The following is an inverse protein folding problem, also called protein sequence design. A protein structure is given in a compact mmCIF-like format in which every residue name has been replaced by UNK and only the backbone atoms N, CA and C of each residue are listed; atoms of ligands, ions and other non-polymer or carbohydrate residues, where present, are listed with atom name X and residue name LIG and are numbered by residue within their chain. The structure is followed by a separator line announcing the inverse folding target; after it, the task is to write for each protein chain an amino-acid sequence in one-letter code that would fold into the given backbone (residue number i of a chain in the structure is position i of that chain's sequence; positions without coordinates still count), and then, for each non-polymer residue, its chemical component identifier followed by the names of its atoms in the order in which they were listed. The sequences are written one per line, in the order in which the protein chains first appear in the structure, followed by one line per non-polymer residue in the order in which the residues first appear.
data_IF_338010962656
#
_entry.id   IF_338010962656
#
_cell.length_a   1.000
_cell.length_b   1.000
_cell.length_c   1.000
_cell.angle_alpha   90.00
_cell.angle_beta   90.00
_cell.angle_gamma   90.00
#
_symmetry.space_group_name_H-M   'P 1'
#
loop_
_entity.id
_entity.type
_entity.pdbx_description
1 polymer ?
#
# COMPACT_ATOMS: atom_id res chain seq x y z
N UNK A 1 27.37 -46.08 5.11
CA UNK A 1 27.34 -47.10 6.63
C UNK A 1 27.37 -48.57 5.70
N UNK A 2 28.68 -48.54 6.32
CA UNK A 2 29.44 -49.78 6.64
C UNK A 2 28.62 -51.47 7.15
N UNK A 3 28.97 -50.48 8.03
CA UNK A 3 27.91 -51.25 9.58
C UNK A 3 26.95 -52.72 8.95
N UNK A 4 26.08 -52.41 8.18
CA UNK A 4 24.90 -53.03 7.46
C UNK A 4 25.49 -54.00 6.63
N UNK A 5 26.54 -54.02 5.75
CA UNK A 5 27.39 -55.13 5.13
C UNK A 5 28.14 -56.05 6.08
N UNK A 6 28.47 -55.69 7.85
CA UNK A 6 28.83 -56.58 8.71
C UNK A 6 27.95 -56.91 9.57
N UNK A 7 26.72 -57.48 9.18
CA UNK A 7 25.99 -58.16 9.88
C UNK A 7 25.39 -57.56 10.99
N UNK A 8 25.83 -55.94 11.30
CA UNK A 8 25.41 -55.35 12.85
C UNK A 8 23.59 -55.39 12.85
N UNK A 9 23.19 -55.61 14.29
CA UNK A 9 22.29 -55.21 14.92
C UNK A 9 21.23 -54.23 14.49
N UNK A 10 20.66 -53.88 14.34
CA UNK A 10 19.65 -52.32 14.56
C UNK A 10 19.49 -51.66 15.49
N UNK A 11 19.78 -52.07 16.87
CA UNK A 11 19.97 -51.58 18.26
C UNK A 11 21.59 -51.41 18.60
N UNK A 12 22.37 -52.00 17.86
CA UNK A 12 23.68 -51.36 17.93
C UNK A 12 23.84 -50.13 17.01
N UNK A 13 23.50 -50.38 16.25
CA UNK A 13 23.51 -48.83 14.94
C UNK A 13 23.28 -47.96 15.50
N UNK A 14 21.76 -48.06 16.42
CA UNK A 14 21.55 -47.16 16.58
C UNK A 14 22.35 -46.21 18.25
N UNK A 15 22.86 -47.07 18.47
CA UNK A 15 24.05 -47.23 20.23
C UNK A 15 24.79 -45.63 19.20
N UNK A 16 25.30 -46.74 18.39
CA UNK A 16 26.58 -45.87 17.78
C UNK A 16 26.14 -44.66 17.40
N UNK A 17 25.34 -44.15 16.45
CA UNK A 17 24.51 -43.02 16.07
C UNK A 17 23.90 -42.23 16.89
N UNK A 18 23.64 -42.52 18.67
CA UNK A 18 22.84 -41.90 19.55
C UNK A 18 21.65 -41.68 19.11
N UNK A 19 20.68 -42.66 18.36
CA UNK A 19 19.67 -42.45 18.19
C UNK A 19 18.92 -43.85 18.56
N UNK A 20 17.22 -43.51 18.50
CA UNK A 20 16.46 -44.70 18.93
C UNK A 20 16.48 -46.04 17.89
N UNK A 21 16.36 -47.28 18.11
CA UNK A 21 16.18 -48.65 16.91
C UNK A 21 14.86 -47.92 16.50
N UNK A 22 13.99 -47.61 16.68
CA UNK A 22 12.62 -47.71 16.28
C UNK A 22 12.96 -46.21 15.45
N UNK A 23 13.68 -45.04 15.08
CA UNK A 23 14.03 -44.47 14.31
C UNK A 23 14.95 -44.75 13.12
N UNK A 24 15.80 -45.79 13.49
CA UNK A 24 16.88 -46.74 12.28
C UNK A 24 15.89 -47.70 11.89
N UNK A 25 14.53 -48.17 12.24
CA UNK A 25 14.05 -49.06 11.32
C UNK A 25 13.48 -48.70 10.65
N UNK A 26 12.80 -47.27 10.79
CA UNK A 26 12.22 -46.54 10.41
C UNK A 26 12.46 -45.93 8.87
N UNK A 27 13.71 -45.92 9.46
CA UNK A 27 14.68 -45.00 8.18
C UNK A 27 15.08 -45.98 7.34
N UNK A 28 15.47 -47.56 7.63
CA UNK A 28 15.82 -48.43 6.68
C UNK A 28 14.69 -48.85 6.38
N UNK A 29 13.64 -48.90 6.12
CA UNK A 29 12.11 -49.38 6.07
C UNK A 29 11.70 -48.51 4.82
N UNK A 30 11.89 -46.95 5.01
CA UNK A 30 11.79 -46.19 4.21
C UNK A 30 12.21 -45.72 3.31
N UNK A 31 13.41 -46.03 2.67
CA UNK A 31 14.32 -45.94 1.60
C UNK A 31 15.11 -47.20 1.64
N UNK A 32 14.26 -48.51 1.67
CA UNK A 32 14.98 -49.88 0.68
C UNK A 32 14.57 -49.61 -0.79
N UNK A 33 15.81 -49.71 -1.17
CA UNK A 33 15.56 -49.90 -2.64
C UNK A 33 15.39 -51.69 -3.59
N UNK A 34 14.60 -51.37 -4.66
CA UNK A 34 14.37 -53.14 -4.53
C UNK A 34 15.36 -53.62 -5.70
N UNK A 35 16.28 -53.04 -5.99
CA UNK A 35 17.44 -53.52 -6.61
C UNK A 35 18.69 -53.98 -5.71
N UNK A 36 18.66 -53.36 -4.68
CA UNK A 36 20.00 -53.55 -3.60
C UNK A 36 19.26 -54.14 -2.12
N UNK A 37 19.53 -55.15 -1.63
CA UNK A 37 19.32 -55.22 -0.22
C UNK A 37 20.20 -54.61 0.85
N UNK A 38 21.08 -53.43 0.46
CA UNK A 38 21.54 -52.55 1.32
C UNK A 38 21.22 -50.89 0.84
N UNK A 39 20.89 -50.59 2.62
CA UNK A 39 20.67 -49.25 2.21
C UNK A 39 21.87 -47.98 1.45
N UNK A 40 21.57 -47.44 0.90
CA UNK A 40 22.17 -46.06 0.35
C UNK A 40 22.19 -44.87 0.89
N UNK A 41 22.90 -44.30 1.73
CA UNK A 41 22.63 -42.80 2.29
C UNK A 41 22.46 -41.73 0.72
N UNK A 42 22.84 -41.98 0.19
CA UNK A 42 23.12 -40.90 -0.89
C UNK A 42 21.90 -40.60 -1.27
N UNK A 43 21.21 -42.00 -1.93
CA UNK A 43 19.78 -42.25 -2.03
C UNK A 43 18.69 -41.59 -1.18
N UNK A 44 18.54 -42.15 -0.18
CA UNK A 44 18.31 -41.91 1.05
C UNK A 44 17.90 -40.10 1.33
N UNK A 45 18.97 -39.39 1.29
CA UNK A 45 18.99 -38.07 1.23
C UNK A 45 18.79 -37.03 0.44
N UNK A 46 18.35 -37.76 -1.32
CA UNK A 46 17.69 -37.21 -2.23
C UNK A 46 16.01 -37.60 -1.94
N UNK A 47 15.76 -38.55 -1.78
CA UNK A 47 14.40 -38.88 -1.78
C UNK A 47 13.94 -38.11 -0.05
N UNK A 48 14.81 -37.86 0.63
CA UNK A 48 14.64 -36.89 1.57
C UNK A 48 14.27 -35.26 0.95
N UNK A 49 15.23 -34.74 0.74
CA UNK A 49 15.03 -33.68 0.11
C UNK A 49 13.55 -33.36 -1.21
N UNK A 50 13.54 -34.66 -1.90
CA UNK A 50 12.71 -33.95 -2.90
C UNK A 50 11.41 -34.54 -2.26
N UNK A 51 11.29 -35.20 -0.51
CA UNK A 51 10.08 -35.15 0.04
C UNK A 51 9.79 -33.76 0.97
N UNK A 52 10.64 -32.74 1.20
CA UNK A 52 11.12 -32.11 1.81
C UNK A 52 10.61 -30.83 0.34
N UNK A 53 10.93 -30.90 -0.56
CA UNK A 53 10.46 -30.08 -1.78
C UNK A 53 9.04 -29.72 -1.85
N UNK A 54 8.20 -31.14 -1.92
CA UNK A 54 6.96 -31.97 -2.13
C UNK A 54 5.92 -31.10 -1.06
N UNK A 55 6.74 -31.18 0.43
CA UNK A 55 6.03 -31.23 1.43
C UNK A 55 5.86 -29.34 1.46
N UNK A 56 6.55 -28.40 0.66
CA UNK A 56 6.05 -26.92 1.01
C UNK A 56 5.05 -26.88 -0.32
N UNK A 57 4.58 -25.62 0.93
CA UNK A 57 3.35 -25.19 0.45
C UNK A 57 3.77 -23.75 -1.04
N UNK A 58 3.24 -24.48 -2.30
CA UNK A 58 3.47 -23.91 -3.22
C UNK A 58 3.01 -22.44 -3.44
N UNK A 59 4.31 -20.93 -3.56
CA UNK A 59 4.07 -19.98 -3.45
C UNK A 59 2.81 -19.55 -4.02
N UNK A 60 2.17 -18.55 -3.62
CA UNK A 60 0.79 -18.42 -4.56
C UNK A 60 1.08 -16.79 -5.23
N UNK A 61 2.14 -16.21 -5.06
CA UNK A 61 2.62 -14.99 -5.70
C UNK A 61 3.67 -15.25 -6.27
N UNK A 62 3.87 -15.76 -6.93
CA UNK A 62 5.20 -16.80 -8.11
C UNK A 62 5.66 -15.48 -9.17
N UNK A 63 6.53 -14.99 -9.05
CA UNK A 63 7.22 -13.74 -10.15
C UNK A 63 7.03 -14.52 -11.74
N UNK A 64 6.48 -13.67 -12.55
CA UNK A 64 5.88 -13.92 -13.64
C UNK A 64 4.40 -14.61 -13.69
N UNK A 65 3.60 -15.00 -12.63
CA UNK A 65 2.08 -15.18 -12.95
C UNK A 65 1.08 -13.75 -13.19
N UNK A 66 -0.02 -14.14 -13.74
CA UNK A 66 -0.70 -13.25 -14.26
C UNK A 66 -1.28 -12.40 -12.54
N UNK A 67 -1.44 -12.85 -11.81
CA UNK A 67 -1.39 -12.74 -10.24
C UNK A 67 -0.33 -11.87 -10.05
N UNK A 68 0.90 -12.36 -10.03
CA UNK A 68 1.70 -11.29 -9.50
C UNK A 68 1.93 -9.83 -10.37
N UNK A 69 1.49 -9.63 -11.77
CA UNK A 69 1.86 -9.06 -12.77
C UNK A 69 0.34 -8.07 -12.11
N UNK A 70 -0.47 -8.22 -11.55
CA UNK A 70 -1.73 -7.80 -11.14
C UNK A 70 -1.06 -6.92 -9.86
N UNK A 71 -0.38 -7.59 -9.24
CA UNK A 71 -0.30 -7.16 -7.51
C UNK A 71 0.66 -5.61 -7.86
N UNK A 72 1.63 -6.67 -8.95
CA UNK A 72 2.63 -5.39 -8.98
C UNK A 72 2.34 -4.21 -10.03
N UNK A 73 1.60 -4.38 -10.78
CA UNK A 73 0.53 -3.08 -11.26
C UNK A 73 0.02 -2.21 -10.27
N UNK A 74 -0.89 -3.10 -9.56
CA UNK A 74 -1.65 -2.33 -8.58
C UNK A 74 -0.87 -1.36 -7.80
N UNK A 75 0.23 -2.16 -7.01
CA UNK A 75 1.25 -1.60 -5.90
C UNK A 75 2.53 -0.60 -6.70
N UNK A 76 2.73 -0.30 -7.97
CA UNK A 76 3.56 0.18 -8.39
C UNK A 76 3.16 1.39 -9.00
N UNK A 77 2.34 1.17 -10.36
CA UNK A 77 1.41 2.51 -10.65
C UNK A 77 0.76 2.94 -10.01
N UNK A 78 -0.58 1.75 -9.44
CA UNK A 78 -1.39 2.46 -8.89
C UNK A 78 -1.17 3.05 -7.83
N UNK A 79 -0.35 2.86 -7.07
CA UNK A 79 0.44 3.30 -5.82
C UNK A 79 -0.52 3.13 -4.60
N UNK A 80 -1.46 1.77 -4.78
CA UNK A 80 -1.91 0.96 -3.65
C UNK A 80 -1.41 0.46 -2.49
N UNK A 81 -1.93 0.32 -1.39
CA UNK A 81 -1.38 -0.65 -0.69
C UNK A 81 -1.64 -2.04 -0.31
N UNK A 82 -0.86 -3.04 0.03
CA UNK A 82 -0.73 -4.42 0.26
C UNK A 82 -2.28 -4.43 0.67
N UNK A 83 -3.07 -3.63 2.01
CA UNK A 83 -4.70 -4.12 2.30
C UNK A 83 -5.34 -3.74 1.08
N UNK A 84 -5.89 -2.26 0.28
CA UNK A 84 -6.28 -2.07 -0.84
C UNK A 84 -6.09 -3.20 -1.66
N UNK A 85 -5.17 -3.35 -2.66
CA UNK A 85 -4.75 -4.61 -3.37
C UNK A 85 -5.52 -5.97 -3.22
N UNK A 86 -5.00 -6.48 -1.57
CA UNK A 86 -5.61 -7.64 -0.83
C UNK A 86 -7.26 -6.92 -0.80
N UNK A 87 -7.63 -6.13 -0.57
CA UNK A 87 -9.60 -5.95 -0.15
C UNK A 87 -9.92 -5.80 -1.93
N UNK A 88 -9.46 -5.20 -2.97
CA UNK A 88 -9.68 -5.31 -4.58
C UNK A 88 -10.18 -6.89 -4.67
N UNK A 89 -8.81 -7.10 -4.65
CA UNK A 89 -8.90 -8.52 -5.51
C UNK A 89 -10.03 -9.68 -4.65
N UNK A 90 -10.43 -9.39 -3.13
CA UNK A 90 -11.45 -10.29 -2.76
C UNK A 90 -12.79 -9.97 -3.03
N UNK A 91 -13.15 -8.77 -3.55
CA UNK A 91 -14.23 -7.94 -4.08
C UNK A 91 -14.60 -8.20 -5.58
N UNK A 92 -12.99 -8.79 -6.35
CA UNK A 92 -13.00 -8.85 -8.29
C UNK A 92 -13.72 -10.24 -7.96
N UNK A 93 -12.84 -11.09 -6.92
CA UNK A 93 -13.06 -12.76 -7.60
C UNK A 93 -14.05 -13.52 -6.20
N UNK A 94 -15.21 -13.20 -5.90
CA UNK A 94 -16.42 -13.45 -4.81
C UNK A 94 -16.11 -15.05 -4.60
N UNK A 95 -15.93 -15.49 -6.05
CA UNK A 95 -16.14 -17.04 -6.00
C UNK A 95 -14.82 -17.85 -6.26
N UNK A 96 -13.58 -16.75 -7.02
CA UNK A 96 -12.31 -17.61 -6.71
C UNK A 96 -11.37 -17.32 -5.48
N UNK A 97 -11.05 -18.32 -4.95
CA UNK A 97 -9.96 -18.36 -3.65
C UNK A 97 -8.31 -18.02 -4.75
N UNK A 98 -8.22 -18.55 -5.78
CA UNK A 98 -6.91 -18.70 -6.30
C UNK A 98 -6.35 -16.96 -6.92
N UNK A 99 -7.24 -16.39 -7.33
CA UNK A 99 -7.21 -15.40 -7.43
C UNK A 99 -7.28 -14.27 -6.36
N UNK A 100 -7.58 -14.59 -5.01
CA UNK A 100 -7.24 -13.81 -3.87
C UNK A 100 -6.08 -13.67 -2.94
N UNK A 101 -5.58 -12.54 -2.61
CA UNK A 101 -4.14 -12.76 -1.66
C UNK A 101 -4.74 -11.97 -0.08
N UNK A 102 -3.49 -12.52 0.63
CA UNK A 102 -3.79 -11.70 1.73
C UNK A 102 -2.47 -10.49 1.80
N UNK A 103 -2.60 -9.70 2.47
CA UNK A 103 -1.40 -8.43 2.11
C UNK A 103 -0.21 -8.99 3.13
N UNK A 104 -0.35 -9.60 3.82
CA UNK A 104 0.63 -10.74 4.52
C UNK A 104 1.48 -11.08 3.38
N UNK A 105 0.47 -11.91 2.11
CA UNK A 105 1.25 -12.84 1.37
C UNK A 105 1.89 -11.27 0.54
N UNK A 106 1.20 -10.52 -0.16
CA UNK A 106 1.90 -9.43 -0.65
C UNK A 106 3.28 -8.97 -0.11
N UNK A 107 3.56 -8.66 1.45
CA UNK A 107 4.70 -8.63 2.02
C UNK A 107 5.73 -9.46 1.91
N UNK A 108 5.47 -11.11 2.12
CA UNK A 108 6.19 -12.09 2.16
C UNK A 108 6.90 -11.53 0.82
N UNK A 109 5.91 -11.79 -0.40
CA UNK A 109 6.54 -11.52 -1.94
C UNK A 109 7.45 -10.24 -1.93
N UNK A 110 7.37 -8.61 -1.63
CA UNK A 110 8.24 -8.01 -1.79
C UNK A 110 9.83 -8.67 -0.45
N UNK A 111 9.32 -8.75 0.20
CA UNK A 111 10.69 -9.13 1.18
C UNK A 111 11.69 -10.26 0.99
N UNK A 112 11.09 -11.32 -0.40
CA UNK A 112 11.70 -12.07 -0.13
C UNK A 112 12.48 -11.97 -1.67
N UNK A 113 11.95 -11.08 -2.22
CA UNK A 113 11.97 -10.73 -3.97
C UNK A 113 13.81 -10.56 -3.72
N UNK A 114 14.51 -10.73 -4.79
CA UNK A 114 16.08 -11.14 -4.89
C UNK A 114 16.13 -9.49 -4.79
N UNK A 115 17.17 -9.21 -4.50
CA UNK A 115 17.88 -7.99 -4.49
C UNK A 115 18.05 -7.27 -5.66
N UNK A 116 17.29 -6.28 -6.25
CA UNK A 116 17.38 -5.73 -7.57
C UNK A 116 16.28 -4.46 -8.02
N UNK A 117 16.13 -3.81 -8.91
CA UNK A 117 15.49 -3.05 -9.09
C UNK A 117 14.14 -2.81 -9.06
N UNK A 118 13.65 -3.82 -9.31
CA UNK A 118 12.00 -4.01 -9.10
C UNK A 118 11.92 -4.50 -7.31
N UNK A 119 12.45 -5.02 -6.75
CA UNK A 119 12.18 -4.96 -5.50
C UNK A 119 12.34 -3.50 -4.53
N UNK A 120 13.38 -3.02 -5.28
CA UNK A 120 13.54 -1.39 -4.60
C UNK A 120 12.33 -0.57 -5.07
N UNK A 121 11.85 -0.72 -6.46
CA UNK A 121 10.62 -0.27 -7.23
C UNK A 121 9.29 -0.39 -6.33
N UNK A 122 9.06 -1.98 -5.62
CA UNK A 122 8.42 -2.00 -4.69
C UNK A 122 7.90 -1.81 -3.38
N UNK A 123 9.30 -1.48 -2.67
CA UNK A 123 9.55 -0.78 -1.46
C UNK A 123 9.37 0.56 -1.95
N UNK A 124 9.25 1.54 -2.42
CA UNK A 124 9.29 2.65 -2.78
C UNK A 124 8.20 3.16 -2.87
N UNK A 125 7.41 2.08 -3.84
CA UNK A 125 5.57 2.12 -3.68
C UNK A 125 4.78 2.18 -2.12
N UNK A 126 6.00 1.51 -1.51
CA UNK A 126 4.85 1.42 0.08
C UNK A 126 4.95 2.34 0.72
N UNK A 127 3.87 2.34 2.03
CA UNK A 127 3.63 3.63 2.59
C UNK A 127 4.69 3.39 3.41
N UNK A 128 5.87 4.42 3.79
CA UNK A 128 6.34 4.34 4.73
C UNK A 128 5.27 5.25 5.98
N UNK A 129 6.03 4.30 7.24
CA UNK A 129 5.71 5.21 8.25
C UNK A 129 6.49 6.36 8.40
N UNK A 130 5.54 7.43 9.20
CA UNK A 130 6.67 9.24 9.28
C UNK A 130 7.27 8.35 9.75
N UNK A 131 8.33 8.84 10.40
CA UNK A 131 10.00 8.61 11.44
C UNK A 131 8.96 8.98 12.89
N UNK A 132 8.99 8.40 13.80
CA UNK A 132 8.49 8.77 14.82
C UNK A 132 9.31 10.11 15.09
N UNK A 133 8.46 11.43 15.61
CA UNK A 133 8.91 12.54 16.01
C UNK A 133 9.36 12.34 17.12
N UNK A 134 11.22 12.11 16.91
CA UNK A 134 11.82 12.21 17.71
C UNK A 134 12.08 13.68 18.44
N UNK A 135 12.63 14.06 19.72
CA UNK A 135 12.99 15.15 20.27
C UNK A 135 13.45 16.24 19.13
N UNK A 136 12.97 17.42 19.40
CA UNK A 136 12.54 18.47 18.45
C UNK A 136 14.47 18.56 17.84
N UNK A 137 14.92 18.56 17.25
CA UNK A 137 16.25 18.82 16.78
C UNK A 137 16.60 20.40 17.02
N UNK A 138 17.18 20.69 18.00
CA UNK A 138 18.09 21.95 18.32
C UNK A 138 18.75 22.25 16.99
N UNK A 139 18.69 21.95 15.87
CA UNK A 139 19.64 22.65 14.59
C UNK A 139 19.00 24.12 14.27
N UNK A 140 19.58 24.99 14.12
CA UNK A 140 18.99 26.28 13.66
C UNK A 140 18.34 26.25 12.13
N UNK A 141 16.94 26.97 12.24
CA UNK A 141 16.28 26.77 11.16
C UNK A 141 17.00 26.47 10.14
N UNK A 142 16.91 25.32 8.75
CA UNK A 142 17.57 25.84 7.58
C UNK A 142 16.48 26.24 6.61
N UNK A 143 16.91 27.54 6.35
CA UNK A 143 16.05 28.27 5.28
C UNK A 143 15.12 27.64 4.29
N UNK A 144 13.59 28.02 4.44
CA UNK A 144 12.96 27.34 3.49
C UNK A 144 13.18 27.40 2.29
N UNK A 145 13.22 25.96 1.73
CA UNK A 145 13.50 25.83 0.55
C UNK A 145 12.48 26.70 -0.70
N UNK A 146 11.73 27.64 -0.35
CA UNK A 146 10.79 28.23 -1.41
C UNK A 146 11.83 29.44 -2.23
N UNK A 147 12.08 29.13 -3.64
CA UNK A 147 12.45 30.60 -4.23
C UNK A 147 12.72 31.53 -3.89
N UNK A 148 12.89 32.60 -4.33
CA UNK A 148 12.91 34.15 -3.55
C UNK A 148 11.40 34.50 -3.97
N UNK A 149 11.15 34.27 -5.70
CA UNK A 149 10.27 34.75 -6.21
C UNK A 149 9.23 34.09 -5.97
N UNK A 150 8.84 32.79 -5.16
CA UNK A 150 7.73 32.16 -5.18
C UNK A 150 7.24 32.17 -3.40
N UNK A 151 8.05 33.55 -3.07
CA UNK A 151 7.10 33.65 -1.69
C UNK A 151 5.88 34.25 -1.63
N UNK A 152 5.73 34.60 -0.44
CA UNK A 152 3.81 35.16 -0.84
C UNK A 152 4.27 36.51 -0.71
N UNK A 153 5.24 36.92 -0.08
CA UNK A 153 5.49 38.57 -0.23
C UNK A 153 6.08 39.35 -1.99
N UNK A 154 6.04 38.54 -2.81
CA UNK A 154 6.19 38.60 -4.14
C UNK A 154 4.81 38.14 -5.14
N UNK A 155 3.95 37.69 -4.05
CA UNK A 155 2.44 37.34 -5.02
C UNK A 155 1.84 39.13 -5.83
N UNK A 156 0.97 38.98 -6.94
CA UNK A 156 0.81 39.65 -7.57
C UNK A 156 -0.36 40.11 -6.50
N UNK A 157 0.01 41.91 -6.55
CA UNK A 157 -0.93 42.93 -5.98
C UNK A 157 -2.43 42.67 -5.87
N UNK A 158 -2.91 42.11 -7.21
CA UNK A 158 -4.49 41.57 -7.70
C UNK A 158 -4.68 40.21 -6.52
N UNK A 159 -3.60 39.53 -6.63
CA UNK A 159 -4.36 38.25 -5.46
C UNK A 159 -4.63 38.73 -3.50
N UNK A 160 -3.87 39.75 -3.58
CA UNK A 160 -3.66 40.39 -1.80
C UNK A 160 -5.41 40.83 -1.62
N UNK A 161 -6.12 41.53 -2.58
CA UNK A 161 -7.13 41.68 -3.08
C UNK A 161 -8.48 41.15 -2.88
N UNK A 162 -8.28 39.68 -3.27
CA UNK A 162 -9.23 38.29 -3.20
C UNK A 162 -10.39 38.63 -3.26
N UNK A 163 -10.58 39.38 -4.41
CA UNK A 163 -11.52 40.14 -5.27
C UNK A 163 -12.98 38.48 -6.06
N UNK A 164 -11.87 37.60 -6.46
CA UNK A 164 -11.88 36.91 -7.47
C UNK A 164 -12.15 35.48 -6.74
N UNK A 165 -13.28 34.38 -7.11
CA UNK A 165 -13.04 33.04 -6.09
C UNK A 165 -11.91 32.14 -6.70
N UNK A 166 -11.04 32.27 -7.76
CA UNK A 166 -9.84 31.57 -8.05
C UNK A 166 -8.29 32.36 -6.70
N UNK A 167 -8.87 33.17 -6.21
CA UNK A 167 -7.62 34.20 -5.26
C UNK A 167 -8.10 33.75 -3.90
N UNK A 168 -9.04 33.09 -4.25
CA UNK A 168 -8.97 32.79 -2.50
C UNK A 168 -8.45 31.25 -2.54
N UNK A 169 -7.40 30.83 -1.49
CA UNK A 169 -7.01 30.08 -0.85
C UNK A 169 -7.23 29.42 0.21
N UNK A 170 -8.46 28.68 0.02
CA UNK A 170 -9.12 28.25 0.72
C UNK A 170 -8.92 26.48 0.95
N UNK A 171 -8.43 25.81 1.97
CA UNK A 171 -8.43 24.10 1.77
C UNK A 171 -9.66 24.25 2.40
N UNK A 172 -10.66 23.74 1.58
CA UNK A 172 -12.10 23.61 1.60
C UNK A 172 -12.72 21.96 1.47
N UNK A 173 -13.40 21.24 2.27
CA UNK A 173 -13.94 20.16 2.31
C UNK A 173 -15.30 20.33 1.73
N UNK A 174 -15.49 20.05 0.52
CA UNK A 174 -16.71 20.11 -0.06
C UNK A 174 -17.86 19.03 0.32
N UNK A 175 -18.94 19.32 1.26
CA UNK A 175 -19.76 18.63 1.01
C UNK A 175 -20.63 18.13 0.28
N UNK A 176 -21.85 16.91 0.12
CA UNK A 176 -22.04 16.27 -0.95
C UNK A 176 -22.79 17.20 -1.77
N UNK A 177 -22.83 16.92 -2.92
CA UNK A 177 -23.77 17.57 -4.13
C UNK A 177 -22.85 19.23 -4.26
N UNK A 178 -21.79 19.58 -3.60
CA UNK A 178 -21.77 20.84 -3.50
C UNK A 178 -22.67 21.72 -2.49
N UNK A 179 -23.14 21.26 -1.92
CA UNK A 179 -24.28 22.07 -1.19
C UNK A 179 -23.41 23.06 0.15
N UNK A 180 -22.52 22.38 0.25
CA UNK A 180 -21.97 22.97 1.78
C UNK A 180 -20.15 22.95 1.50
N UNK A 181 -19.67 23.50 2.28
CA UNK A 181 -17.89 23.33 2.64
C UNK A 181 -17.56 23.49 4.44
N UNK A 182 -17.12 22.87 4.31
CA UNK A 182 -15.76 23.23 6.02
C UNK A 182 -14.95 23.87 5.28
N UNK A 183 -14.41 25.16 6.05
CA UNK A 183 -13.30 25.74 6.07
C UNK A 183 -12.16 25.98 6.71
N UNK A 184 -11.00 26.10 7.02
CA UNK A 184 -9.93 26.45 8.30
C UNK A 184 -10.59 27.85 8.78
N UNK A 185 -10.10 28.24 10.11
CA UNK A 185 -10.23 29.49 10.39
C UNK A 185 -9.26 30.71 9.85
N UNK A 186 -8.49 30.04 8.71
CA UNK A 186 -7.66 30.83 8.66
C UNK A 186 -7.71 32.62 7.86
N UNK A 187 -6.84 33.31 7.73
CA UNK A 187 -7.23 34.52 7.21
C UNK A 187 -7.84 34.31 5.68
N UNK A 188 -7.64 33.51 4.72
CA UNK A 188 -7.96 33.04 3.59
C UNK A 188 -9.05 32.78 3.26
N UNK A 189 -9.83 32.80 4.36
CA UNK A 189 -11.71 32.58 4.84
C UNK A 189 -12.25 33.49 5.33
N UNK A 190 -11.34 34.83 4.97
CA UNK A 190 -11.98 36.04 5.52
C UNK A 190 -12.77 36.26 4.66
N UNK A 191 -13.23 36.19 3.61
CA UNK A 191 -14.40 36.29 2.29
C UNK A 191 -15.38 35.19 2.17
N UNK A 192 -15.75 34.41 3.20
CA UNK A 192 -16.36 33.42 2.93
C UNK A 192 -17.98 33.79 3.19
N UNK A 193 -18.25 35.18 3.51
CA UNK A 193 -19.51 35.58 3.85
C UNK A 193 -20.17 35.39 1.99
N UNK A 194 -19.26 36.31 1.50
CA UNK A 194 -19.37 36.88 0.10
C UNK A 194 -19.41 35.41 -1.06
N UNK A 195 -18.21 34.39 -1.39
CA UNK A 195 -18.00 33.09 -1.35
C UNK A 195 -19.83 32.20 -0.87
N UNK A 196 -20.46 32.39 -0.09
CA UNK A 196 -21.28 31.59 0.36
C UNK A 196 -22.48 32.09 -0.46
N UNK A 197 -22.52 33.60 -0.58
CA UNK A 197 -23.81 34.23 -1.05
C UNK A 197 -23.74 33.60 -2.65
N UNK A 198 -22.71 33.91 -3.19
CA UNK A 198 -21.98 33.68 -4.42
C UNK A 198 -22.85 32.38 -5.34
N UNK A 199 -21.44 31.52 -4.28
CA UNK A 199 -22.13 29.90 -5.02
C UNK A 199 -23.30 29.26 -4.38
N UNK A 200 -24.10 30.17 -3.48
CA UNK A 200 -25.25 29.41 -2.65
C UNK A 200 -24.58 28.26 -2.20
N UNK A 201 -24.07 28.61 -1.07
CA UNK A 201 -22.96 27.35 -0.64
C UNK A 201 -23.05 28.02 1.34
N UNK A 202 -23.51 26.65 1.74
CA UNK A 202 -23.73 26.62 3.68
C UNK A 202 -22.01 26.64 3.77
N UNK A 203 -21.26 27.68 4.43
CA UNK A 203 -20.06 27.57 4.52
C UNK A 203 -20.19 27.33 6.86
N UNK A 204 -19.22 25.89 6.35
CA UNK A 204 -18.90 25.68 8.30
C UNK A 204 -16.75 25.62 9.19
N UNK A 205 -17.16 26.58 9.39
CA UNK A 205 -15.41 25.81 10.26
C UNK A 205 -15.69 24.91 11.40
N UNK A 206 -14.21 24.59 10.92
CA UNK A 206 -14.14 23.95 12.21
C UNK A 206 -13.64 25.07 13.31
N UNK A 207 -14.09 24.43 14.75
CA UNK A 207 -13.36 25.30 16.10
C UNK A 207 -11.84 24.99 15.88
N UNK A 208 -11.47 26.23 16.68
CA UNK A 208 -9.86 26.55 17.22
C UNK A 208 -9.49 25.56 17.81
N UNK A 209 -8.23 25.08 17.26
CA UNK A 209 -7.55 24.24 18.00
C UNK A 209 -7.75 22.53 17.59
N UNK A 210 -9.13 22.52 16.78
CA UNK A 210 -9.84 21.10 16.78
C UNK A 210 -9.67 20.44 15.44
N UNK A 211 -7.90 20.56 15.06
CA UNK A 211 -7.77 19.98 14.06
C UNK A 211 -8.55 18.37 13.14
N UNK A 212 -8.65 17.81 14.39
CA UNK A 212 -9.67 16.09 14.16
C UNK A 212 -10.83 16.18 14.03
N UNK A 213 -11.34 17.62 13.74
CA UNK A 213 -12.83 17.57 12.79
C UNK A 213 -12.52 17.54 11.55
N UNK A 214 -11.61 18.18 10.88
CA UNK A 214 -11.04 17.65 9.60
C UNK A 214 -10.10 16.91 9.52
N UNK A 215 -10.01 15.37 10.12
CA UNK A 215 -9.51 14.61 10.01
C UNK A 215 -9.33 13.82 8.19
N UNK A 216 -10.28 14.49 7.86
CA UNK A 216 -10.15 13.87 6.23
C UNK A 216 -9.27 14.40 5.65
N UNK A 217 -9.07 15.56 5.93
CA UNK A 217 -7.77 16.66 5.18
C UNK A 217 -6.51 16.27 5.45
N UNK A 218 -6.17 15.25 6.57
CA UNK A 218 -4.57 15.27 7.31
C UNK A 218 -4.45 14.10 6.67
N UNK A 219 -5.48 13.36 6.38
CA UNK A 219 -5.37 11.89 5.56
C UNK A 219 -5.14 12.01 4.09
N UNK A 220 -5.96 13.07 3.69
CA UNK A 220 -5.71 13.23 2.18
C UNK A 220 -4.79 13.62 2.02
N UNK A 221 -4.07 14.87 2.53
CA UNK A 221 -2.65 15.51 2.16
C UNK A 221 -1.44 14.61 2.75
N UNK A 222 -1.68 13.55 3.65
CA UNK A 222 -0.79 12.18 3.90
C UNK A 222 -0.59 11.49 2.64
N UNK A 223 -1.71 11.04 1.78
CA UNK A 223 -2.15 10.13 0.57
C UNK A 223 -1.28 11.39 -0.64
N UNK A 224 -1.24 12.42 -1.03
CA UNK A 224 -0.80 13.59 -2.18
C UNK A 224 0.62 13.51 -1.66
N UNK A 225 1.19 13.64 -0.64
CA UNK A 225 2.41 13.71 -0.45
C UNK A 225 3.18 12.62 -0.83
N UNK A 226 2.47 11.06 -1.10
CA UNK A 226 3.07 9.97 -2.08
C UNK A 226 3.35 11.04 -3.01
N UNK A 227 2.94 11.67 -3.78
CA UNK A 227 3.31 12.44 -5.03
C UNK A 227 3.51 13.38 -5.50
N UNK A 228 3.60 14.24 -4.50
CA UNK A 228 4.46 15.84 -4.55
C UNK A 228 4.83 15.38 -2.57
N UNK A 229 6.11 15.00 -2.56
CA UNK A 229 6.67 15.62 -1.31
C UNK A 229 6.60 16.82 -0.41
N UNK A 230 6.75 16.65 0.61
CA UNK A 230 6.46 18.03 1.47
C UNK A 230 8.33 19.00 0.60
N UNK A 231 7.60 20.37 0.25
CA UNK A 231 8.68 20.79 0.01
C UNK A 231 9.22 20.81 -1.58
N UNK A 232 8.87 19.64 -2.09
CA UNK A 232 9.20 19.69 -3.49
C UNK A 232 8.73 21.26 -4.26
N UNK A 233 9.53 21.09 -5.25
CA UNK A 233 9.06 22.48 -6.03
C UNK A 233 7.84 21.91 -6.89
N UNK A 234 6.86 22.50 -6.66
CA UNK A 234 5.43 22.98 -7.94
C UNK A 234 5.99 23.31 -9.05
N UNK A 235 6.71 24.46 -9.31
CA UNK A 235 6.72 25.21 -10.39
C UNK A 235 6.78 24.49 -11.91
N UNK A 236 7.63 23.62 -11.42
CA UNK A 236 7.55 22.07 -12.59
C UNK A 236 6.34 21.19 -12.62
N UNK A 237 5.48 21.18 -12.02
CA UNK A 237 4.31 20.20 -12.15
C UNK A 237 3.07 20.62 -13.12
N UNK A 238 2.94 19.92 -13.91
CA UNK A 238 2.05 20.42 -15.18
C UNK A 238 1.08 20.42 -14.45
N UNK A 239 -0.75 20.60 -15.26
CA UNK A 239 -1.67 20.45 -14.75
C UNK A 239 -1.97 18.77 -15.20
N UNK A 240 -1.30 18.37 -16.51
CA UNK A 240 -1.80 16.79 -16.31
C UNK A 240 -1.12 16.16 -15.67
N UNK A 241 -0.09 16.47 -15.01
CA UNK A 241 0.67 15.74 -13.95
C UNK A 241 -0.69 15.60 -12.75
N UNK A 242 -0.99 16.67 -12.35
CA UNK A 242 -2.00 17.04 -10.82
C UNK A 242 -3.08 16.15 -11.70
N UNK A 243 -4.15 16.69 -12.82
CA UNK A 243 -4.86 15.26 -13.26
C UNK A 243 -4.79 13.84 -13.28
N UNK A 244 -3.31 13.47 -13.30
CA UNK A 244 -3.28 12.01 -13.52
C UNK A 244 -3.21 11.21 -12.13
N UNK A 245 -3.02 12.52 -10.99
CA UNK A 245 -2.78 12.30 -9.45
C UNK A 245 -4.14 12.72 -8.94
N UNK A 246 -4.84 13.32 -9.53
CA UNK A 246 -6.45 13.39 -9.01
C UNK A 246 -7.09 12.15 -9.66
N UNK A 247 -7.15 11.36 -10.55
CA UNK A 247 -7.55 10.06 -11.19
C UNK A 247 -6.96 8.61 -10.22
N UNK A 248 -5.51 8.53 -10.36
CA UNK A 248 -4.87 7.86 -9.35
C UNK A 248 -5.65 8.51 -7.73
N UNK A 249 -5.90 8.98 -7.03
CA UNK A 249 -6.20 9.33 -5.78
C UNK A 249 -7.99 8.68 -5.67
N UNK A 250 -8.60 9.16 -6.75
CA UNK A 250 -10.14 8.83 -6.96
C UNK A 250 -10.30 7.83 -7.46
N UNK A 251 -9.37 7.03 -7.90
CA UNK A 251 -9.29 5.28 -8.68
C UNK A 251 -8.59 4.59 -7.03
N UNK A 252 -8.41 5.02 -5.95
CA UNK A 252 -7.59 4.24 -4.73
C UNK A 252 -8.78 3.69 -3.95
N UNK A 253 -8.96 2.32 -3.71
CA UNK A 253 -9.72 1.98 -2.90
C UNK A 253 -9.92 2.90 -1.36
N UNK A 254 -10.72 2.82 -0.52
CA UNK A 254 -10.44 3.11 0.72
C UNK A 254 -11.35 2.65 1.73
N UNK A 255 -10.90 2.05 2.88
CA UNK A 255 -11.24 1.52 3.69
C UNK A 255 -12.06 1.97 4.56
N UNK A 256 -12.60 3.26 4.38
CA UNK A 256 -13.51 4.17 5.18
C UNK A 256 -14.89 4.48 4.42
N UNK A 257 -14.82 4.04 2.91
CA UNK A 257 -15.93 3.71 1.69
C UNK A 257 -16.36 1.81 1.83
N UNK A 258 -15.83 1.22 2.86
CA UNK A 258 -16.05 -0.34 2.44
C UNK A 258 -15.07 -0.46 1.30
N UNK A 259 -13.99 -0.43 1.28
CA UNK A 259 -12.74 -0.63 -0.19
C UNK A 259 -13.71 -0.08 -1.19
N UNK A 260 -14.46 0.48 -1.59
CA UNK A 260 -15.00 1.43 -2.69
C UNK A 260 -13.70 2.41 -3.18
N UNK A 261 -13.70 2.70 -4.36
CA UNK A 261 -12.77 4.12 -4.52
C UNK A 261 -13.73 4.69 -4.33
N UNK A 262 -13.22 6.46 -4.15
CA UNK A 262 -14.12 7.58 -4.28
C UNK A 262 -15.21 7.98 -5.58
N UNK A 263 -14.30 7.60 -6.32
CA UNK A 263 -15.03 7.58 -8.08
C UNK A 263 -16.45 6.79 -7.87
N UNK A 264 -16.23 5.25 -6.99
CA UNK A 264 -17.37 4.39 -7.06
C UNK A 264 -18.69 5.00 -5.76
N UNK A 265 -18.00 5.28 -4.89
CA UNK A 265 -19.18 5.95 -3.68
C UNK A 265 -19.48 7.19 -4.73
N UNK A 266 -19.02 7.99 -4.84
CA UNK A 266 -19.68 9.29 -5.52
C UNK A 266 -20.45 8.99 -6.94
N UNK A 267 -20.25 8.30 -7.66
CA UNK A 267 -21.29 7.76 -8.32
C UNK A 267 -22.41 6.90 -7.87
N UNK A 268 -22.14 6.20 -6.75
CA UNK A 268 -23.35 5.68 -6.07
C UNK A 268 -24.27 6.55 -5.30
N UNK A 269 -23.74 7.41 -4.82
CA UNK A 269 -24.11 8.80 -4.43
C UNK A 269 -24.71 9.83 -5.23
N UNK A 270 -24.40 9.85 -6.63
CA UNK A 270 -24.77 10.49 -7.38
C UNK A 270 -26.24 9.99 -8.23
N UNK A 271 -26.28 8.39 -8.09
CA UNK A 271 -27.13 7.26 -8.38
C UNK A 271 -28.22 7.27 -7.70
N UNK A 272 -28.17 7.55 -6.44
CA UNK A 272 -28.97 7.45 -5.24
C UNK A 272 -30.16 8.62 -4.98
N UNK A 273 -29.37 10.20 -5.47
CA UNK A 273 -29.86 11.13 -5.72
C UNK A 273 -30.46 11.35 -7.11
N UNK A 274 -30.83 10.96 -7.67
CA UNK A 274 -31.09 11.08 -9.02
C UNK A 274 -30.25 11.70 -9.80
N UNK A 275 -29.50 12.17 -9.71
CA UNK A 275 -28.68 13.27 -10.53
C UNK A 275 -27.18 12.59 -11.76
N UNK A 276 -27.73 11.17 -11.66
CA UNK A 276 -26.67 10.66 -12.68
C UNK A 276 -26.88 10.69 -14.02
N UNK A 277 -27.75 11.68 -14.41
CA UNK A 277 -28.09 12.44 -15.95
C UNK A 277 -27.68 13.61 -15.81
N UNK A 278 -27.09 14.85 -15.43
CA UNK A 278 -26.63 15.98 -15.24
C UNK A 278 -24.85 15.90 -15.65
N UNK A 279 -24.18 15.04 -16.03
CA UNK A 279 -23.03 15.08 -15.63
C UNK A 279 -22.67 13.99 -17.14
N UNK A 280 -22.56 14.74 -18.44
CA UNK A 280 -22.07 14.00 -19.77
C UNK A 280 -22.28 15.80 -20.57
#
# INVERSE_FOLDING_TARGET
MIEKARNTSVRAIARLLGRSASAITRELARNRTESSRCYDATSAARACRARRERSRRQVKLATGSALYWQVHHDLVYRRSSPQQIAARLREMHPDNPEQRVSHETIYAAIYTHPRGGLKQAMIEALRQEKPVRGNARKTLARKSFVPEELRIIHRPEAIETRQWPGHWEGDLIKGAFNRSCVGNRGSEMTCHVELAERLNLDIWFADPYAPWQRGSNENTNGLLRQFLPKGADLSGVTQMQLNDIAKLMNGRPRQTLNWKTPEEAMAMELAAAGLAKRCT
#
